data_IF_992828880408
#
_entry.id   IF_992828880408
#
_cell.length_a   1.000
_cell.length_b   1.000
_cell.length_c   1.000
_cell.angle_alpha   90.00
_cell.angle_beta   90.00
_cell.angle_gamma   90.00
#
_symmetry.space_group_name_H-M   'P 1'
#
loop_
_entity.id
_entity.type
_entity.pdbx_description
1 polymer ?
#
# COMPACT_ATOMS: atom_id res chain seq x y z
N UNK A 1 -16.85 -12.11 11.11
CA UNK A 1 -16.62 -11.87 10.39
C UNK A 1 -15.46 -12.12 10.97
N UNK A 2 -14.67 -11.93 10.98
CA UNK A 2 -13.80 -12.07 10.66
C UNK A 2 -13.32 -11.41 11.12
N UNK A 3 -12.58 -11.12 11.42
CA UNK A 3 -11.81 -10.56 11.96
C UNK A 3 -10.94 -10.39 11.63
N UNK A 4 -10.30 -9.48 11.45
CA UNK A 4 -9.04 -9.77 11.12
C UNK A 4 -7.76 -9.07 11.59
N UNK A 5 -7.36 -9.38 12.33
CA UNK A 5 -6.06 -8.53 12.90
C UNK A 5 -5.65 -8.76 12.00
N UNK A 6 -4.99 -9.38 11.28
CA UNK A 6 -4.46 -8.89 10.42
C UNK A 6 -4.38 -8.50 9.46
N UNK A 7 -5.66 -8.36 8.52
CA UNK A 7 -6.12 -7.33 7.82
C UNK A 7 -6.04 -6.03 8.37
N UNK A 8 -6.09 -5.45 9.85
CA UNK A 8 -5.89 -4.68 10.64
C UNK A 8 -4.46 -4.08 10.17
N UNK A 9 -3.74 -4.77 10.46
CA UNK A 9 -1.79 -4.72 10.54
C UNK A 9 -1.67 -4.26 8.85
N UNK A 10 -2.71 -4.70 7.74
CA UNK A 10 -2.41 -4.14 6.56
C UNK A 10 -2.87 -2.45 6.24
N UNK A 11 -3.93 -2.49 7.05
CA UNK A 11 -4.57 -1.11 6.72
C UNK A 11 -4.04 -0.01 7.71
N UNK A 12 -3.11 -0.17 8.57
CA UNK A 12 -2.01 0.56 9.24
C UNK A 12 -0.83 0.94 8.24
N UNK A 13 -0.95 0.11 7.47
CA UNK A 13 0.34 0.28 6.42
C UNK A 13 0.04 1.04 5.50
N UNK A 14 -1.19 0.67 4.59
CA UNK A 14 -1.46 1.21 3.42
C UNK A 14 -2.22 3.21 3.93
N UNK A 15 -0.92 3.66 4.06
CA UNK A 15 -1.44 4.84 4.05
C UNK A 15 -0.48 5.68 2.79
N UNK A 16 -1.35 6.59 2.47
CA UNK A 16 -0.54 7.69 1.44
C UNK A 16 1.04 7.87 1.60
N UNK A 17 1.78 8.09 1.35
CA UNK A 17 3.35 8.31 1.56
C UNK A 17 4.18 6.64 1.88
N UNK A 18 3.30 5.96 2.32
CA UNK A 18 3.97 4.77 2.73
C UNK A 18 4.79 3.61 1.54
N UNK A 19 5.95 3.25 1.70
CA UNK A 19 6.69 2.13 1.06
C UNK A 19 6.13 1.02 1.40
N UNK A 20 5.62 -0.03 1.23
CA UNK A 20 5.51 -1.58 1.22
C UNK A 20 6.05 -2.20 0.51
N UNK A 21 6.79 -3.27 1.27
CA UNK A 21 7.33 -4.44 0.40
C UNK A 21 6.50 -5.85 0.92
N UNK A 22 6.75 -6.41 -0.45
CA UNK A 22 5.67 -7.74 -0.16
C UNK A 22 6.74 -8.73 0.03
N UNK A 23 6.70 -9.89 0.07
CA UNK A 23 7.08 -11.22 0.38
C UNK A 23 8.27 -11.23 -1.00
N UNK A 24 7.49 -10.82 -2.27
CA UNK A 24 8.18 -11.07 -3.51
C UNK A 24 9.68 -10.12 -3.65
N UNK A 25 9.99 -9.30 -2.69
CA UNK A 25 10.82 -8.07 -2.13
C UNK A 25 10.01 -7.25 -3.88
N UNK A 26 8.99 -7.26 -4.18
CA UNK A 26 8.45 -5.77 -4.96
C UNK A 26 8.29 -4.91 -3.63
N UNK A 27 8.56 -3.08 -3.83
CA UNK A 27 8.01 -2.23 -3.65
C UNK A 27 6.63 -1.61 -4.24
N UNK A 28 6.41 -1.47 -3.47
CA UNK A 28 4.64 0.07 -3.45
C UNK A 28 4.60 0.86 -2.98
N UNK A 29 4.37 1.85 -3.91
CA UNK A 29 3.99 3.50 -3.04
C UNK A 29 2.65 3.68 -3.00
N UNK A 30 2.39 3.65 -1.99
CA UNK A 30 0.43 4.45 -2.15
C UNK A 30 0.47 5.62 -2.21
N UNK A 31 -0.32 5.90 -3.11
CA UNK A 31 -0.56 6.90 -3.71
C UNK A 31 -2.38 7.46 -4.10
N UNK A 32 -2.40 8.44 -3.85
CA UNK A 32 -3.99 8.83 -3.91
C UNK A 32 -4.51 10.02 -3.21
N UNK A 33 -5.87 10.17 -3.62
CA UNK A 33 -6.45 11.20 -2.26
C UNK A 33 -8.19 10.76 -2.52
N UNK A 34 -8.90 11.52 -2.13
CA UNK A 34 -10.58 10.91 -2.06
C UNK A 34 -11.06 11.26 -3.17
N UNK A 35 -10.42 12.77 -4.07
CA UNK A 35 -11.03 12.96 -5.05
C UNK A 35 -11.21 11.48 -5.92
N UNK A 36 -9.57 11.33 -6.69
CA UNK A 36 -9.07 10.48 -7.52
C UNK A 36 -9.20 8.84 -7.58
N UNK A 37 -8.96 9.13 -5.71
CA UNK A 37 -8.83 7.16 -5.68
C UNK A 37 -7.82 6.92 -5.36
N UNK A 38 -7.52 5.96 -4.91
CA UNK A 38 -6.06 5.39 -4.56
C UNK A 38 -5.37 4.02 -5.09
N UNK A 39 -4.43 4.11 -5.17
CA UNK A 39 -3.40 3.14 -5.83
C UNK A 39 -2.30 2.87 -5.15
N UNK A 40 -1.65 1.57 -5.59
CA UNK A 40 -0.14 1.10 -5.86
C UNK A 40 0.70 1.86 -6.79
N UNK A 41 1.81 2.64 -6.50
CA UNK A 41 2.78 2.60 -7.61
C UNK A 41 3.62 1.62 -7.39
N UNK A 42 3.92 0.40 -8.69
CA UNK A 42 4.80 -0.74 -8.19
C UNK A 42 6.15 -0.18 -8.75
N UNK A 43 7.02 0.21 -7.73
CA UNK A 43 8.23 0.99 -7.96
C UNK A 43 9.17 -0.07 -8.22
N UNK A 44 9.09 -1.14 -8.33
CA UNK A 44 9.97 -2.63 -8.95
C UNK A 44 9.78 -2.40 -10.34
N UNK A 45 8.45 -2.54 -11.07
CA UNK A 45 8.22 -3.05 -12.35
C UNK A 45 8.03 -1.54 -13.19
N UNK A 46 7.84 -0.40 -12.15
CA UNK A 46 7.54 0.83 -13.65
C UNK A 46 6.20 0.73 -13.28
N UNK A 47 4.39 0.24 -12.83
CA UNK A 47 3.76 0.60 -13.15
C UNK A 47 2.81 0.66 -11.73
N UNK A 48 1.11 1.24 -12.29
CA UNK A 48 0.00 1.56 -11.21
C UNK A 48 -0.82 0.62 -11.28
N UNK A 49 -1.16 -0.16 -9.93
CA UNK A 49 -2.42 -0.59 -9.73
C UNK A 49 -3.42 0.05 -10.40
N UNK A 50 -4.35 -0.95 -10.77
CA UNK A 50 -5.80 -0.44 -10.49
C UNK A 50 -6.62 0.63 -8.99
N UNK A 51 -7.41 1.89 -9.67
CA UNK A 51 -7.79 2.65 -8.89
C UNK A 51 -9.08 2.07 -7.58
N UNK A 52 -8.96 2.87 -6.22
CA UNK A 52 -9.87 2.17 -5.26
C UNK A 52 -10.10 2.85 -4.83
N UNK A 53 -11.78 3.46 -4.48
CA UNK A 53 -11.76 4.23 -3.81
C UNK A 53 -11.42 4.98 -2.25
N UNK A 54 -11.53 3.49 -1.29
CA UNK A 54 -10.30 3.95 -0.35
C UNK A 54 -9.61 2.92 -0.21
N UNK A 55 -8.59 2.94 1.13
CA UNK A 55 -7.53 2.48 1.16
C UNK A 55 -7.87 1.54 1.97
N UNK A 56 -8.83 1.38 2.60
CA UNK A 56 -9.13 0.08 3.38
C UNK A 56 -9.51 -0.91 2.00
N UNK A 57 -9.82 -0.59 0.69
CA UNK A 57 -10.55 -0.99 -0.45
C UNK A 57 -8.77 -1.97 -1.07
N UNK A 58 -8.07 -0.67 -0.48
CA UNK A 58 -6.87 -1.08 -1.23
C UNK A 58 -5.93 -2.36 -0.68
N UNK A 59 -5.75 -2.11 0.90
CA UNK A 59 -5.30 -3.13 1.47
C UNK A 59 -6.14 -4.48 1.75
N UNK A 60 -7.45 -4.71 1.28
CA UNK A 60 -8.06 -5.55 1.44
C UNK A 60 -7.50 -6.20 0.08
N UNK A 61 -7.32 -6.09 -0.79
CA UNK A 61 -6.94 -6.75 -2.10
C UNK A 61 -5.38 -6.87 -2.11
N UNK A 62 -4.63 -5.92 -2.17
CA UNK A 62 -3.24 -6.05 -1.99
C UNK A 62 -2.54 -6.35 -1.04
N UNK A 63 -2.95 -6.29 0.51
CA UNK A 63 -2.28 -6.48 1.42
C UNK A 63 -1.85 -7.66 1.43
N UNK A 64 -1.01 -8.16 2.17
CA UNK A 64 -0.96 -9.49 3.03
C UNK A 64 -0.12 -9.58 4.08
N UNK A 65 -0.45 -10.71 5.08
CA UNK A 65 0.30 -10.22 6.21
C UNK A 65 1.68 -10.46 6.38
N UNK A 66 2.33 -11.09 5.45
CA UNK A 66 3.53 -10.92 5.21
C UNK A 66 4.22 -8.83 4.54
N UNK A 67 3.73 -8.41 4.50
CA UNK A 67 3.83 -7.38 4.00
C UNK A 67 5.11 -6.73 5.26
N UNK A 68 5.71 -6.05 4.74
CA UNK A 68 6.58 -5.07 5.42
C UNK A 68 6.40 -3.37 4.74
N UNK A 69 6.57 -2.75 6.38
CA UNK A 69 6.40 -1.33 5.92
C UNK A 69 7.96 -0.91 5.72
N UNK A 70 8.17 -0.63 5.15
CA UNK A 70 9.64 -0.24 4.60
C UNK A 70 9.57 1.28 5.26
N UNK A 71 10.79 1.86 6.21
CA UNK A 71 11.19 3.02 6.60
C UNK A 71 12.21 3.71 5.57
N UNK A 72 11.79 4.64 4.81
CA UNK A 72 12.58 5.11 3.61
C UNK A 72 12.02 6.76 3.74
N UNK A 73 13.09 7.73 3.43
CA UNK A 73 12.96 8.73 3.66
C UNK A 73 13.10 9.48 2.06
N UNK A 74 12.93 10.24 2.13
CA UNK A 74 12.56 10.81 0.48
C UNK A 74 12.97 12.57 0.98
N UNK A 75 14.39 12.37 0.35
CA UNK A 75 15.20 13.81 0.79
C UNK A 75 14.88 14.49 -0.51
N UNK A 76 14.17 15.87 -0.40
CA UNK A 76 14.35 16.89 -1.15
C UNK A 76 15.81 17.34 -1.53
N UNK A 77 16.22 17.90 -2.40
CA UNK A 77 17.60 18.77 -2.52
C UNK A 77 17.35 20.06 -3.39
#
# INVERSE_FOLDING_TARGET
MKINFKNKKSEDMYKVGNVIKDIADTLYLVVGNNDHGYALVNLTDNNVTEKFSTLEGLANVYGDKDDVLVKAEINVF
#
